data_IF_513344077012
#
_entry.id   IF_513344077012
#
_cell.length_a   1.000
_cell.length_b   1.000
_cell.length_c   1.000
_cell.angle_alpha   90.00
_cell.angle_beta   90.00
_cell.angle_gamma   90.00
#
_symmetry.space_group_name_H-M   'P 1'
#
loop_
_entity.id
_entity.type
_entity.pdbx_description
1 polymer ?
#
# COMPACT_ATOMS: atom_id res chain seq x y z
N UNK A 1 3.79 -16.76 -10.92
CA UNK A 1 2.98 -16.61 -9.87
C UNK A 1 3.70 -15.88 -9.14
N UNK A 2 3.66 -14.84 -7.76
CA UNK A 2 3.88 -14.58 -6.65
C UNK A 2 4.21 -15.10 -5.47
N UNK A 3 4.76 -15.43 -4.59
CA UNK A 3 4.95 -16.03 -3.26
C UNK A 3 3.28 -15.75 -2.62
N UNK A 4 3.02 -14.59 -3.01
CA UNK A 4 1.93 -14.42 -2.28
C UNK A 4 0.44 -14.80 -2.71
N UNK A 5 0.77 -14.77 -3.87
CA UNK A 5 -0.42 -15.37 -5.01
C UNK A 5 -0.50 -16.76 -4.09
N UNK A 6 0.07 -17.35 -3.96
CA UNK A 6 0.23 -19.17 -3.88
C UNK A 6 0.06 -19.19 -2.78
N UNK A 7 0.40 -18.54 -1.26
CA UNK A 7 -0.33 -18.75 0.18
C UNK A 7 -0.71 -18.35 0.90
N UNK A 8 -0.52 -16.73 0.64
CA UNK A 8 -1.12 -15.80 1.32
C UNK A 8 -3.02 -15.52 0.95
N UNK A 9 -2.82 -15.45 -0.51
CA UNK A 9 -4.47 -14.66 -1.32
C UNK A 9 -5.17 -15.96 -1.33
N UNK A 10 -4.35 -17.61 -1.20
CA UNK A 10 -6.14 -18.54 -1.20
C UNK A 10 -6.56 -18.42 0.45
N UNK A 11 -5.86 -17.48 1.22
CA UNK A 11 -6.62 -18.45 2.82
C UNK A 11 -7.56 -16.56 2.54
N UNK A 12 -7.09 -15.38 1.82
CA UNK A 12 -7.42 -14.61 2.21
C UNK A 12 -9.13 -14.42 1.17
N UNK A 13 -8.97 -14.91 0.09
CA UNK A 13 -10.46 -15.37 -1.08
C UNK A 13 -11.04 -16.27 0.14
N UNK A 14 -11.17 -16.92 0.54
CA UNK A 14 -12.14 -17.52 1.65
C UNK A 14 -12.44 -16.80 2.91
N UNK A 15 -12.30 -15.53 2.95
CA UNK A 15 -13.07 -14.78 3.60
C UNK A 15 -13.72 -13.68 2.79
N UNK A 16 -15.23 -13.15 3.81
CA UNK A 16 -15.37 -12.13 3.07
C UNK A 16 -14.24 -10.55 2.77
N UNK A 17 -14.99 -10.20 1.42
CA UNK A 17 -14.07 -9.06 0.66
C UNK A 17 -14.27 -8.08 1.51
N UNK A 18 -14.97 -7.57 2.17
CA UNK A 18 -14.96 -6.12 2.99
C UNK A 18 -14.22 -6.50 4.62
N UNK A 19 -14.15 -7.65 4.62
CA UNK A 19 -13.97 -7.67 6.05
C UNK A 19 -11.99 -8.05 5.60
N UNK A 20 -11.78 -8.41 4.76
CA UNK A 20 -10.58 -8.74 4.32
C UNK A 20 -9.72 -7.18 4.07
N UNK A 21 -10.69 -6.18 3.16
CA UNK A 21 -10.35 -4.82 3.32
C UNK A 21 -10.15 -4.55 4.73
N UNK A 22 -11.20 -3.96 5.40
CA UNK A 22 -11.23 -3.23 6.81
C UNK A 22 -9.90 -4.44 7.57
N UNK A 23 -9.33 -5.44 7.36
CA UNK A 23 -8.69 -5.84 8.25
C UNK A 23 -7.33 -5.48 7.34
N UNK A 24 -7.05 -5.27 6.20
CA UNK A 24 -5.52 -4.84 5.96
C UNK A 24 -5.71 -3.49 6.37
N UNK A 25 -6.52 -2.51 5.83
CA UNK A 25 -6.26 -1.38 6.30
C UNK A 25 -6.05 -0.80 8.17
N UNK A 26 -6.84 -1.78 8.46
CA UNK A 26 -6.16 -2.02 10.12
C UNK A 26 -5.24 -1.93 10.33
N UNK A 27 -4.54 -2.80 9.37
CA UNK A 27 -3.06 -3.56 10.17
C UNK A 27 -1.81 -2.50 9.21
N UNK A 28 -2.37 -2.26 7.95
CA UNK A 28 -1.99 -0.76 7.42
C UNK A 28 -1.74 0.43 8.41
N UNK A 29 -2.48 0.63 9.19
CA UNK A 29 -2.49 1.87 10.20
C UNK A 29 -1.61 2.11 11.25
N UNK A 30 -1.83 0.48 11.71
CA UNK A 30 -0.89 -0.06 12.62
C UNK A 30 0.69 0.10 12.08
N UNK A 31 0.71 -0.67 11.17
CA UNK A 31 2.28 -0.89 10.88
C UNK A 31 2.88 0.57 10.27
N UNK A 32 2.06 1.59 9.83
CA UNK A 32 2.54 3.06 9.51
C UNK A 32 2.62 4.38 11.09
N UNK A 33 1.97 3.17 12.13
CA UNK A 33 2.29 4.35 13.56
C UNK A 33 3.25 4.02 14.23
N UNK A 34 4.56 3.02 14.11
CA UNK A 34 5.42 2.40 14.42
C UNK A 34 6.76 2.41 13.63
N UNK A 35 7.98 2.84 14.16
CA UNK A 35 9.06 2.79 13.28
C UNK A 35 9.32 1.53 12.33
N UNK A 36 9.36 -0.14 13.45
CA UNK A 36 10.10 -1.09 12.85
C UNK A 36 8.34 -1.77 11.64
N UNK A 37 7.56 -1.08 11.99
CA UNK A 37 6.18 -1.15 10.85
C UNK A 37 6.60 -0.52 9.93
N UNK A 38 7.16 1.03 9.66
CA UNK A 38 7.24 1.74 8.61
C UNK A 38 8.70 1.10 8.17
N UNK A 39 9.78 0.79 9.02
CA UNK A 39 10.99 -0.01 8.28
C UNK A 39 10.30 -1.30 7.31
N UNK A 40 9.51 -2.20 8.08
CA UNK A 40 8.92 -3.52 7.44
C UNK A 40 7.98 -3.22 5.84
N UNK A 41 7.18 -1.82 6.24
CA UNK A 41 6.52 -1.28 5.14
C UNK A 41 7.50 -1.34 3.67
N UNK A 42 8.53 -0.46 3.76
CA UNK A 42 9.62 0.04 3.11
C UNK A 42 10.26 -0.99 2.51
N UNK A 43 10.50 -2.11 3.71
CA UNK A 43 11.02 -3.60 2.69
C UNK A 43 10.15 -4.47 2.38
N UNK A 44 9.03 -4.53 1.92
CA UNK A 44 8.21 -4.79 1.19
C UNK A 44 8.19 -3.99 -0.18
N UNK A 45 7.95 -2.85 -0.29
CA UNK A 45 8.21 -2.21 -1.68
C UNK A 45 9.17 -2.49 -2.08
N UNK A 46 10.72 -2.84 -1.58
CA UNK A 46 11.71 -2.89 -2.17
C UNK A 46 12.46 -1.62 -2.67
N UNK A 47 13.27 -1.93 -3.69
CA UNK A 47 14.03 -0.64 -4.03
C UNK A 47 12.78 -0.21 -5.36
N UNK A 48 12.59 0.84 -5.33
CA UNK A 48 11.15 1.31 -5.97
C UNK A 48 12.30 2.59 -7.09
N UNK A 49 12.00 2.53 -8.60
CA UNK A 49 12.07 3.24 -9.31
C UNK A 49 11.79 4.78 -9.20
N UNK A 50 12.96 5.53 -9.65
CA UNK A 50 12.62 7.19 -9.16
C UNK A 50 12.07 7.54 -10.64
N UNK A 51 11.35 7.96 -10.81
CA UNK A 51 10.56 8.05 -12.14
C UNK A 51 9.79 9.61 -11.78
N UNK A 52 10.60 10.31 -11.92
CA UNK A 52 9.70 11.70 -11.51
C UNK A 52 8.58 12.18 -13.12
N UNK A 53 7.23 12.38 -12.59
CA UNK A 53 6.06 12.66 -13.82
C UNK A 53 5.71 13.97 -13.41
N UNK A 54 6.13 15.31 -14.40
CA UNK A 54 5.10 16.36 -13.77
C UNK A 54 4.09 16.72 -14.65
N UNK A 55 2.92 16.50 -13.91
CA UNK A 55 1.50 16.41 -14.38
C UNK A 55 0.45 17.62 -13.48
N UNK A 56 0.13 18.33 -14.40
CA UNK A 56 -0.96 19.36 -14.00
C UNK A 56 0.32 20.89 -12.57
N UNK A 57 1.09 20.65 -12.99
CA UNK A 57 1.61 21.98 -11.98
C UNK A 57 2.14 21.10 -10.99
N UNK A 58 2.37 19.73 -10.89
CA UNK A 58 3.21 18.78 -9.41
C UNK A 58 3.98 17.89 -9.90
N UNK A 59 4.73 17.53 -9.27
CA UNK A 59 6.01 16.60 -9.64
C UNK A 59 5.55 15.04 -8.88
N UNK A 60 5.18 14.05 -9.33
CA UNK A 60 4.82 12.85 -8.79
C UNK A 60 6.43 12.10 -8.28
N UNK A 61 6.19 11.63 -7.76
CA UNK A 61 7.95 10.56 -7.43
C UNK A 61 7.77 9.59 -8.82
N UNK A 62 7.09 8.78 -9.03
CA UNK A 62 6.35 7.94 -9.79
C UNK A 62 5.06 7.88 -10.31
N UNK A 63 4.85 6.78 -11.28
CA UNK A 63 4.30 6.89 -12.50
C UNK A 63 2.38 5.73 -11.63
N UNK A 64 3.50 5.37 -10.01
CA UNK A 64 2.14 4.56 -9.63
C UNK A 64 1.24 4.90 -8.63
N UNK A 65 0.32 5.56 -8.86
CA UNK A 65 -0.72 5.73 -7.81
C UNK A 65 -1.88 4.60 -7.36
N UNK A 66 -2.80 5.44 -6.15
CA UNK A 66 -3.68 4.28 -5.60
C UNK A 66 -4.91 5.04 -6.21
N UNK A 67 -5.90 3.71 -6.70
CA UNK A 67 -7.16 4.46 -7.17
C UNK A 67 -8.12 4.98 -6.01
N UNK A 68 -8.80 6.19 -6.10
CA UNK A 68 -9.90 6.33 -5.03
C UNK A 68 -10.71 5.25 -4.83
N UNK A 69 -11.23 4.99 -3.61
CA UNK A 69 -12.07 3.74 -2.99
C UNK A 69 -11.16 2.98 -1.98
N UNK A 70 -10.06 2.97 -2.55
CA UNK A 70 -8.84 2.04 -1.41
C UNK A 70 -8.93 3.06 0.11
N UNK A 71 -8.77 4.02 -0.03
CA UNK A 71 -8.79 4.67 0.98
C UNK A 71 -9.93 5.56 1.77
N UNK A 72 -11.22 5.06 2.01
CA UNK A 72 -12.05 6.63 2.03
C UNK A 72 -11.91 6.90 2.79
N UNK A 73 -11.47 7.05 3.83
CA UNK A 73 -11.33 7.96 5.28
C UNK A 73 -10.14 8.38 5.61
N UNK A 74 -8.89 8.16 4.89
CA UNK A 74 -7.46 8.92 4.86
C UNK A 74 -7.18 8.10 5.99
N UNK A 75 -6.76 6.97 6.40
CA UNK A 75 -6.88 6.64 7.26
C UNK A 75 -5.15 6.08 6.82
N UNK A 76 -4.30 5.57 5.56
CA UNK A 76 -3.12 4.77 5.24
C UNK A 76 -2.88 5.62 4.57
N UNK A 77 -2.74 6.72 4.62
CA UNK A 77 -1.74 7.61 3.43
C UNK A 77 -0.41 7.32 3.58
N UNK A 78 0.48 7.71 4.56
CA UNK A 78 1.44 7.37 5.05
C UNK A 78 2.13 5.76 4.72
N UNK A 79 1.17 4.92 5.13
CA UNK A 79 1.41 3.30 4.78
C UNK A 79 1.40 3.16 2.76
N UNK A 80 0.41 3.97 2.67
CA UNK A 80 0.77 3.53 0.93
C UNK A 80 1.99 3.93 0.60
N UNK A 81 2.13 5.49 0.80
CA UNK A 81 3.40 5.71 0.27
C UNK A 81 4.89 5.23 0.72
N UNK A 82 4.81 4.29 1.68
CA UNK A 82 6.04 3.75 2.55
C UNK A 82 6.17 2.56 1.58
N UNK A 83 4.50 1.95 0.88
CA UNK A 83 4.33 1.18 -0.21
C UNK A 83 5.26 0.92 -1.53
N UNK A 84 5.25 2.50 -1.62
CA UNK A 84 5.78 2.90 -3.13
C UNK A 84 4.83 3.44 -4.24
N UNK A 85 3.54 3.92 -3.22
CA UNK A 85 2.89 5.09 -4.05
C UNK A 85 3.47 6.24 -4.26
N UNK A 86 2.88 6.60 -5.57
CA UNK A 86 3.37 8.23 -5.35
C UNK A 86 2.57 8.80 -5.43
N UNK A 87 1.05 8.84 -5.60
CA UNK A 87 -0.01 9.57 -5.43
C UNK A 87 -1.34 8.56 -4.99
#
# INVERSE_FOLDING_TARGET
MSRYQRTVFPLLSRMDAEEVHERTLRALALAQSTAPGRAMLRRIAGKLPSQPVPVFGLTFPNVLGVAAGFDKDVRVPAGLALLGFGH
#
